data_IF_502169068904
#
_entry.id   IF_502169068904
#
_cell.length_a   1.000
_cell.length_b   1.000
_cell.length_c   1.000
_cell.angle_alpha   90.00
_cell.angle_beta   90.00
_cell.angle_gamma   90.00
#
_symmetry.space_group_name_H-M   'P 1'
#
loop_
_entity.id
_entity.type
_entity.pdbx_description
1 polymer ?
#
# COMPACT_ATOMS: atom_id res chain seq x y z
N UNK A 1 -17.30 8.98 -28.52
CA UNK A 1 -17.34 9.51 -27.40
C UNK A 1 -17.58 8.56 -25.64
N UNK A 2 -19.20 7.97 -26.25
CA UNK A 2 -19.50 7.31 -25.32
C UNK A 2 -19.29 5.85 -24.93
N UNK A 3 -18.53 4.95 -25.90
CA UNK A 3 -17.47 4.06 -25.91
C UNK A 3 -16.73 4.14 -24.32
N UNK A 4 -15.70 4.76 -24.98
CA UNK A 4 -14.54 5.31 -23.54
C UNK A 4 -15.18 5.62 -22.28
N UNK A 5 -16.17 6.35 -22.04
CA UNK A 5 -16.47 6.32 -20.98
C UNK A 5 -16.93 4.92 -20.20
N UNK A 6 -17.84 4.08 -20.60
CA UNK A 6 -18.18 3.02 -20.54
C UNK A 6 -17.05 2.31 -20.22
N UNK A 7 -15.76 2.19 -20.75
CA UNK A 7 -14.79 1.46 -20.73
C UNK A 7 -13.94 1.86 -19.31
N UNK A 8 -13.87 2.86 -19.15
CA UNK A 8 -13.40 3.71 -17.95
C UNK A 8 -14.49 2.94 -16.50
N UNK A 9 -15.54 3.16 -17.07
CA UNK A 9 -16.86 2.58 -15.58
C UNK A 9 -16.15 0.93 -15.61
N UNK A 10 -16.30 0.27 -16.62
CA UNK A 10 -15.54 -0.94 -16.73
C UNK A 10 -14.23 -1.49 -15.59
N UNK A 11 -13.31 -0.48 -16.12
CA UNK A 11 -11.88 -0.85 -15.20
C UNK A 11 -12.43 -0.02 -14.04
N UNK A 12 -12.89 0.89 -13.43
CA UNK A 12 -12.93 1.68 -11.89
C UNK A 12 -13.61 0.59 -11.03
N UNK A 13 -14.41 -0.84 -11.88
CA UNK A 13 -15.53 -1.52 -11.13
C UNK A 13 -14.81 -3.01 -11.38
N UNK A 14 -16.20 -3.47 -12.69
CA UNK A 14 -16.21 -4.72 -12.83
C UNK A 14 -15.01 -5.47 -12.65
N UNK A 15 -14.21 -5.06 -14.00
CA UNK A 15 -12.88 -5.71 -14.06
C UNK A 15 -12.01 -6.15 -12.65
N UNK A 16 -12.11 -5.36 -12.01
CA UNK A 16 -11.26 -5.41 -10.40
C UNK A 16 -12.28 -6.69 -9.68
N UNK A 17 -13.00 -6.91 -10.00
CA UNK A 17 -14.13 -8.37 -9.49
C UNK A 17 -13.56 -9.83 -9.99
N UNK A 18 -13.53 -9.95 -11.09
CA UNK A 18 -13.06 -10.39 -12.30
C UNK A 18 -11.70 -10.83 -12.42
N UNK A 19 -10.47 -9.55 -12.10
CA UNK A 19 -9.50 -9.57 -11.71
C UNK A 19 -9.28 -10.87 -10.07
N UNK A 20 -9.71 -10.18 -8.86
CA UNK A 20 -10.17 -11.04 -7.76
C UNK A 20 -10.50 -12.78 -7.96
N UNK A 21 -11.26 -12.94 -8.89
CA UNK A 21 -12.06 -14.18 -9.30
C UNK A 21 -10.61 -14.97 -10.02
N UNK A 22 -9.96 -14.18 -11.26
CA UNK A 22 -8.73 -14.81 -11.64
C UNK A 22 -7.97 -14.71 -10.94
N UNK A 23 -7.41 -14.47 -9.83
CA UNK A 23 -5.98 -14.47 -8.90
C UNK A 23 -6.35 -15.64 -7.89
N UNK A 24 -7.88 -15.85 -7.66
CA UNK A 24 -8.19 -16.62 -6.28
C UNK A 24 -7.78 -18.07 -7.40
N UNK A 25 -8.47 -17.98 -8.90
CA UNK A 25 -8.19 -19.43 -9.52
C UNK A 25 -6.94 -19.96 -9.72
N UNK A 26 -5.63 -18.77 -9.57
CA UNK A 26 -4.23 -19.06 -9.95
C UNK A 26 -3.89 -19.26 -8.59
N UNK A 27 -4.13 -19.16 -7.19
CA UNK A 27 -4.00 -19.76 -5.88
C UNK A 27 -3.59 -18.79 -5.41
N UNK A 28 -3.92 -16.94 -5.54
CA UNK A 28 -3.04 -16.23 -5.07
C UNK A 28 -4.14 -15.32 -4.06
N UNK A 29 -4.37 -15.56 -2.70
CA UNK A 29 -5.44 -14.95 -2.05
C UNK A 29 -5.57 -13.16 -2.37
N UNK A 30 -6.58 -12.85 -3.04
CA UNK A 30 -6.82 -11.29 -3.27
C UNK A 30 -8.32 -11.26 -2.74
N UNK A 31 -8.10 -10.02 -2.50
CA UNK A 31 -9.46 -8.93 -1.99
C UNK A 31 -9.72 -7.46 -2.75
N UNK A 32 -10.49 -7.34 -3.40
CA UNK A 32 -11.22 -5.95 -3.89
C UNK A 32 -10.71 -5.06 -1.99
N UNK A 33 -10.41 -3.54 -2.86
CA UNK A 33 -10.30 -2.60 -2.17
C UNK A 33 -10.68 -0.75 -2.99
N UNK A 34 -11.81 -0.55 -2.67
CA UNK A 34 -12.62 0.50 -3.56
C UNK A 34 -11.81 0.35 -5.31
N UNK A 35 -10.39 0.98 -5.93
CA UNK A 35 -10.32 1.00 -6.82
C UNK A 35 -8.92 -0.17 -6.93
N UNK A 36 -8.47 -0.58 -6.13
CA UNK A 36 -7.28 -1.59 -6.33
C UNK A 36 -8.25 -3.25 -5.81
N UNK A 37 -7.10 -4.10 -5.98
CA UNK A 37 -6.82 -5.38 -5.78
C UNK A 37 -5.76 -5.21 -4.78
N UNK A 38 -6.09 -5.90 -3.66
CA UNK A 38 -4.76 -6.35 -2.53
C UNK A 38 -4.56 -7.39 -2.84
N UNK A 39 -3.30 -8.37 -3.62
CA UNK A 39 -2.93 -9.70 -3.54
C UNK A 39 -1.66 -10.02 -2.38
N UNK A 40 -1.65 -9.53 -1.33
CA UNK A 40 -0.17 -9.52 -0.44
C UNK A 40 0.62 -10.40 -0.68
N UNK A 41 2.28 -9.31 -0.42
CA UNK A 41 1.94 -8.23 -0.84
C UNK A 41 1.99 -7.47 -1.81
N UNK A 42 1.45 -7.62 -2.72
CA UNK A 42 1.48 -6.83 -4.46
C UNK A 42 -0.44 -6.46 -4.46
N UNK A 43 -0.20 -5.02 -4.54
CA UNK A 43 -1.13 -3.97 -5.06
C UNK A 43 -1.34 -3.77 -6.25
N UNK A 44 -2.55 -3.99 -6.67
CA UNK A 44 -2.66 -3.61 -8.03
C UNK A 44 -3.83 -2.90 -8.44
N UNK A 45 -3.50 -1.61 -9.09
CA UNK A 45 -4.70 -0.52 -8.54
C UNK A 45 -5.02 -0.23 -10.27
N UNK A 46 -6.23 0.44 -10.78
CA UNK A 46 -6.63 0.49 -11.85
C UNK A 46 -6.38 2.31 -12.15
N UNK A 47 -5.99 2.23 -13.75
CA UNK A 47 -5.31 3.43 -14.03
C UNK A 47 -6.86 3.84 -15.32
N UNK A 48 -8.01 3.93 -15.23
CA UNK A 48 -9.06 4.09 -16.30
C UNK A 48 -8.58 4.88 -17.08
N UNK A 49 -8.16 6.18 -16.60
CA UNK A 49 -8.14 7.37 -17.92
C UNK A 49 -6.88 6.97 -18.89
N UNK A 50 -6.05 5.92 -18.14
CA UNK A 50 -4.61 5.25 -19.01
C UNK A 50 -4.99 3.85 -19.95
N UNK A 51 -6.00 3.26 -19.40
CA UNK A 51 -6.72 1.96 -19.78
C UNK A 51 -4.89 0.84 -19.24
N UNK A 52 -4.94 0.89 -18.10
CA UNK A 52 -3.67 0.54 -17.66
C UNK A 52 -3.81 -0.12 -15.98
N UNK A 53 -2.93 -1.01 -15.80
CA UNK A 53 -3.01 -1.04 -14.23
C UNK A 53 -1.65 -0.76 -13.82
N UNK A 54 -1.54 -0.38 -12.75
CA UNK A 54 -0.47 -0.24 -11.70
C UNK A 54 -0.14 -1.04 -10.75
N UNK A 55 0.97 -1.58 -10.95
CA UNK A 55 1.50 -3.03 -9.81
C UNK A 55 2.40 -2.85 -8.77
N UNK A 56 2.08 -2.24 -7.75
CA UNK A 56 3.72 -2.02 -7.00
C UNK A 56 4.40 -0.42 -7.67
N UNK A 57 3.52 0.32 -8.42
CA UNK A 57 4.06 1.39 -8.69
C UNK A 57 4.65 1.50 -10.23
N UNK A 58 4.47 -0.09 -10.74
CA UNK A 58 4.98 -0.30 -12.19
C UNK A 58 3.84 -0.11 -13.20
N UNK A 59 3.57 0.91 -14.50
CA UNK A 59 2.44 0.43 -15.53
C UNK A 59 2.77 -0.57 -16.23
N UNK A 60 1.40 -1.32 -15.83
CA UNK A 60 1.44 -2.64 -16.77
C UNK A 60 0.09 -2.02 -17.79
N UNK A 61 0.27 -2.48 -19.21
CA UNK A 61 -0.51 -1.56 -20.36
C UNK A 61 -1.37 -3.23 -20.85
N UNK A 62 -1.42 -4.62 -20.38
CA UNK A 62 -1.87 -5.83 -20.36
C UNK A 62 -2.96 -5.95 -19.44
N UNK A 63 -4.39 -5.80 -19.75
CA UNK A 63 -5.25 -5.91 -18.88
C UNK A 63 -5.50 -7.21 -19.03
N UNK A 64 -5.12 -8.36 -19.58
CA UNK A 64 -5.61 -9.60 -19.88
C UNK A 64 -4.99 -10.20 -18.47
N UNK A 65 -6.05 -11.14 -18.22
CA UNK A 65 -6.24 -11.70 -16.85
C UNK A 65 -5.31 -12.35 -16.21
N UNK A 66 -4.48 -13.18 -17.31
CA UNK A 66 -3.47 -14.14 -17.26
C UNK A 66 -2.33 -13.52 -17.01
N UNK A 67 -2.06 -12.02 -17.72
CA UNK A 67 -0.66 -11.66 -17.32
C UNK A 67 -0.68 -11.04 -16.43
N UNK A 68 -2.05 -10.32 -15.97
CA UNK A 68 -1.69 -9.62 -14.18
C UNK A 68 -1.55 -11.04 -13.33
N UNK A 69 -1.85 -12.10 -12.92
CA UNK A 69 -1.85 -13.01 -12.66
C UNK A 69 -0.34 -13.58 -12.64
N UNK A 70 0.31 -13.45 -13.84
CA UNK A 70 1.39 -13.67 -13.80
C UNK A 70 2.71 -12.48 -13.44
N UNK A 71 2.32 -11.58 -13.64
CA UNK A 71 3.26 -9.73 -12.68
C UNK A 71 2.61 -10.08 -11.28
N UNK A 72 1.61 -10.73 -10.63
CA UNK A 72 1.61 -10.42 -9.23
C UNK A 72 2.24 -12.02 -8.49
N UNK A 73 2.31 -12.61 -9.34
CA UNK A 73 3.17 -13.82 -9.14
C UNK A 73 4.48 -13.39 -9.12
N UNK A 74 5.23 -12.50 -9.93
CA UNK A 74 6.50 -11.93 -9.90
C UNK A 74 6.32 -11.42 -8.97
N UNK A 75 5.54 -10.30 -8.64
CA UNK A 75 5.71 -9.64 -7.31
C UNK A 75 5.55 -9.90 -6.27
N UNK A 76 5.02 -10.73 -5.74
CA UNK A 76 4.66 -11.83 -4.78
C UNK A 76 6.36 -12.72 -4.46
N UNK A 77 7.43 -13.04 -5.14
CA UNK A 77 8.42 -13.48 -4.74
C UNK A 77 9.25 -12.49 -4.95
N UNK A 78 9.35 -11.06 -5.55
CA UNK A 78 9.94 -10.08 -5.54
C UNK A 78 10.91 -9.57 -4.29
N UNK A 79 12.22 -9.30 -4.29
CA UNK A 79 12.62 -8.47 -3.02
C UNK A 79 12.09 -7.09 -2.64
N UNK A 80 11.37 -6.90 -1.28
CA UNK A 80 11.12 -5.38 -1.21
C UNK A 80 11.71 -4.40 -1.70
N UNK A 81 10.27 -3.19 -2.25
CA UNK A 81 11.60 -2.50 -2.68
C UNK A 81 11.81 -1.78 -1.64
N UNK A 82 11.80 -1.32 -0.86
CA UNK A 82 11.86 -0.73 0.94
C UNK A 82 11.77 -2.07 1.78
N UNK A 83 13.54 -2.37 1.92
CA UNK A 83 13.32 -3.44 2.94
C UNK A 83 13.35 -2.81 5.09
N UNK A 84 12.63 -3.57 5.27
CA UNK A 84 12.39 -3.47 7.01
C UNK A 84 13.10 -2.24 7.39
N UNK A 85 14.19 -2.83 7.66
CA UNK A 85 15.33 -1.95 8.12
C UNK A 85 15.39 -0.02 7.77
N UNK A 86 15.49 -0.23 6.65
CA UNK A 86 15.36 1.31 5.64
C UNK A 86 14.05 1.96 5.93
N UNK A 87 12.45 0.98 5.93
CA UNK A 87 11.56 1.62 6.77
C UNK A 87 11.06 1.76 7.99
N UNK A 88 11.84 1.35 8.81
CA UNK A 88 11.85 1.46 9.96
C UNK A 88 12.76 2.65 10.33
N UNK A 89 14.08 3.25 9.58
CA UNK A 89 14.67 4.57 10.20
C UNK A 89 13.52 5.83 9.10
N UNK A 90 13.18 5.43 8.28
CA UNK A 90 11.80 6.75 7.89
C UNK A 90 11.05 6.83 8.63
N UNK A 91 10.59 5.58 9.45
CA UNK A 91 9.42 6.25 10.60
C UNK A 91 10.12 6.61 11.35
N UNK A 92 11.75 6.53 12.05
CA UNK A 92 12.69 6.99 12.76
C UNK A 92 12.31 8.84 12.62
N UNK A 93 12.58 8.85 11.37
CA UNK A 93 12.60 10.37 10.54
C UNK A 93 11.36 11.17 10.72
N UNK A 94 10.47 10.84 10.21
CA UNK A 94 9.07 10.98 10.15
C UNK A 94 8.53 11.60 11.80
N UNK A 95 8.63 10.24 12.72
CA UNK A 95 8.20 11.02 14.04
C UNK A 95 9.08 12.11 14.35
N UNK A 96 10.61 11.89 14.52
CA UNK A 96 11.11 12.79 15.04
C UNK A 96 10.63 14.58 14.18
N UNK A 97 10.37 14.71 13.16
CA UNK A 97 9.87 16.07 12.50
C UNK A 97 8.23 16.35 13.14
N UNK A 98 7.54 15.56 13.54
CA UNK A 98 6.03 15.83 14.32
C UNK A 98 6.13 15.60 15.40
N UNK A 99 7.28 14.88 16.34
CA UNK A 99 7.46 14.45 17.88
C UNK A 99 7.94 16.46 18.10
N UNK A 100 9.35 17.45 17.20
CA UNK A 100 10.06 18.42 17.67
C UNK A 100 10.60 17.43 18.93
N UNK A 101 11.05 18.31 20.11
CA UNK A 101 11.66 18.53 20.94
C UNK A 101 11.11 17.58 21.81
N UNK A 102 9.52 16.96 21.76
CA UNK A 102 9.17 15.97 22.61
C UNK A 102 9.24 14.28 22.62
N UNK A 103 10.69 13.28 22.63
CA UNK A 103 10.53 12.36 22.55
C UNK A 103 9.75 11.33 23.40
N UNK A 104 9.40 10.31 22.92
CA UNK A 104 8.53 9.36 23.72
C UNK A 104 7.07 9.55 23.25
N UNK A 105 6.64 10.47 22.43
CA UNK A 105 4.99 10.63 22.72
C UNK A 105 4.87 9.89 21.71
N UNK A 106 3.33 9.58 22.06
CA UNK A 106 2.54 8.03 20.98
C UNK A 106 2.30 9.22 19.64
N UNK A 107 2.05 8.87 18.37
CA UNK A 107 1.65 9.37 17.12
C UNK A 107 0.97 8.48 16.57
N UNK A 108 -0.03 8.81 15.72
CA UNK A 108 -0.98 8.43 15.12
C UNK A 108 -0.33 7.75 13.92
N UNK A 109 -0.08 6.80 13.17
CA UNK A 109 0.37 6.20 11.99
C UNK A 109 -0.32 7.30 11.07
N UNK A 110 -1.18 7.75 10.82
CA UNK A 110 -1.85 8.65 9.61
C UNK A 110 -1.09 10.04 9.75
N UNK A 111 -0.34 10.45 11.09
CA UNK A 111 0.42 11.63 10.96
C UNK A 111 1.68 11.31 10.24
N UNK A 112 2.05 9.91 11.11
CA UNK A 112 3.58 9.45 9.85
C UNK A 112 3.29 9.21 8.81
N UNK A 113 2.58 8.87 8.01
CA UNK A 113 2.27 8.62 6.48
C UNK A 113 2.19 9.74 6.10
N UNK A 114 1.18 10.60 6.41
CA UNK A 114 1.10 12.17 6.00
C UNK A 114 2.26 13.08 5.92
N UNK A 115 3.35 12.83 7.07
CA UNK A 115 4.96 13.63 6.89
C UNK A 115 5.26 12.85 5.94
N UNK A 116 4.97 11.75 5.87
CA UNK A 116 6.41 10.35 4.76
C UNK A 116 5.91 11.40 3.27
N UNK A 117 4.25 11.56 3.39
CA UNK A 117 3.62 12.13 1.45
C UNK A 117 4.06 13.53 1.59
N UNK A 118 4.27 14.76 2.87
CA UNK A 118 4.05 15.86 2.30
C UNK A 118 4.49 16.91 1.30
N UNK A 119 5.24 15.91 0.19
CA UNK A 119 5.60 16.52 -1.29
C UNK A 119 4.69 16.56 -1.77
N UNK A 120 4.18 16.80 -3.29
CA UNK A 120 3.07 17.08 -4.34
C UNK A 120 3.55 15.79 -5.11
N UNK A 121 2.81 14.82 -5.20
CA UNK A 121 2.47 13.76 -6.43
C UNK A 121 3.46 12.50 -5.53
N UNK A 122 3.80 12.74 -4.22
CA UNK A 122 4.22 11.44 -3.41
C UNK A 122 3.37 10.41 -2.93
N UNK A 123 2.18 10.93 -2.48
CA UNK A 123 0.59 10.40 -1.94
C UNK A 123 -0.09 9.64 -3.60
N UNK A 124 0.41 9.90 -4.38
CA UNK A 124 -0.12 9.02 -5.83
C UNK A 124 0.85 8.12 -6.26
N UNK A 125 2.06 8.55 -5.54
CA UNK A 125 2.93 7.28 -6.11
C UNK A 125 3.42 6.16 -4.65
N UNK A 126 2.62 6.77 -3.40
CA UNK A 126 2.69 5.82 -2.12
C UNK A 126 1.60 5.86 -1.62
N UNK A 127 0.62 5.29 -1.41
CA UNK A 127 -0.17 5.20 -1.14
C UNK A 127 -0.85 5.09 0.64
N UNK A 128 -1.90 4.46 0.87
CA UNK A 128 -1.80 4.20 2.21
C UNK A 128 -2.03 2.61 2.38
N UNK A 129 -2.43 1.85 1.04
CA UNK A 129 -2.20 0.40 1.18
C UNK A 129 -0.43 -0.13 1.06
N UNK A 130 -0.18 0.92 0.44
CA UNK A 130 1.79 0.45 0.60
C UNK A 130 2.33 0.77 1.66
N UNK A 131 1.97 2.10 2.52
CA UNK A 131 2.05 1.84 3.87
C UNK A 131 1.62 1.15 4.78
N UNK A 132 0.72 0.57 4.97
CA UNK A 132 0.17 -0.36 5.35
C UNK A 132 0.71 -1.59 5.22
N UNK A 133 1.04 -2.26 4.29
CA UNK A 133 2.39 -3.62 3.48
C UNK A 133 3.22 -3.43 4.30
N UNK A 134 3.91 -2.06 3.68
CA UNK A 134 5.45 -1.76 4.44
C UNK A 134 5.77 -1.76 6.03
N UNK A 135 4.35 -1.21 6.82
CA UNK A 135 4.11 -1.73 8.49
C UNK A 135 3.84 -3.33 8.57
N UNK A 136 3.55 -3.86 7.79
CA UNK A 136 3.24 -5.48 7.92
C UNK A 136 4.45 -6.36 7.79
N UNK A 137 5.21 -5.71 6.60
CA UNK A 137 6.75 -6.38 6.77
C UNK A 137 7.44 -6.08 7.51
N UNK A 138 7.53 -4.80 8.05
CA UNK A 138 8.74 -4.49 9.23
C UNK A 138 7.73 -5.14 10.85
N UNK A 139 6.86 -5.06 10.63
CA UNK A 139 6.84 -5.84 12.23
C UNK A 139 6.29 -7.58 11.56
N UNK A 140 6.20 -8.33 10.49
CA UNK A 140 6.55 -9.91 10.54
C UNK A 140 8.26 -9.52 10.78
N UNK A 141 9.14 -8.55 10.33
CA UNK A 141 10.32 -8.46 10.42
C UNK A 141 11.30 -8.90 11.33
N UNK A 142 10.48 -8.65 12.74
CA UNK A 142 10.82 -8.07 14.09
C UNK A 142 11.95 -7.22 14.08
N UNK A 143 12.42 -6.26 13.47
CA UNK A 143 13.16 -5.52 13.23
C UNK A 143 12.75 -3.92 14.17
N UNK A 144 12.97 -4.16 15.38
CA UNK A 144 12.47 -3.02 16.00
C UNK A 144 13.20 -1.92 16.29
N UNK A 145 14.74 -1.83 16.11
CA UNK A 145 15.56 -0.85 16.58
C UNK A 145 16.70 -0.46 15.69
N UNK A 146 16.39 0.73 15.75
CA UNK A 146 17.48 1.85 14.40
C UNK A 146 19.19 1.63 14.67
N UNK A 147 19.41 2.15 13.66
CA UNK A 147 20.92 2.28 13.68
C UNK A 147 22.09 2.79 14.63
N UNK A 148 21.01 4.27 14.90
CA UNK A 148 20.85 5.04 15.90
C UNK A 148 20.75 4.30 17.40
N UNK A 149 20.02 3.08 17.43
CA UNK A 149 19.91 2.34 18.74
C UNK A 149 18.12 3.16 19.45
N UNK A 150 17.52 3.57 18.20
CA UNK A 150 15.81 4.12 18.85
C UNK A 150 15.32 2.91 18.87
N UNK A 151 14.64 2.84 19.64
CA UNK A 151 13.53 1.66 19.52
C UNK A 151 12.23 2.04 18.83
N UNK A 152 11.57 1.45 18.45
CA UNK A 152 10.08 1.54 17.72
C UNK A 152 8.89 0.72 17.92
N UNK A 153 8.33 0.85 19.54
CA UNK A 153 7.16 -0.22 19.07
C UNK A 153 5.50 0.32 18.87
N UNK A 154 4.93 -0.57 17.97
CA UNK A 154 3.47 -0.67 17.56
C UNK A 154 3.03 -0.31 18.87
N UNK A 155 1.87 0.04 19.64
CA UNK A 155 1.10 -0.23 20.77
C UNK A 155 0.31 -0.98 20.18
N UNK A 156 -0.30 -2.45 20.30
CA UNK A 156 -1.44 -2.68 20.18
C UNK A 156 -2.94 -2.31 20.23
N UNK A 157 -2.55 -1.22 19.05
CA UNK A 157 -3.95 -0.40 19.21
C UNK A 157 -5.33 -1.54 18.14
N UNK A 158 -5.68 -2.20 19.04
CA UNK A 158 -6.77 -3.11 17.81
C UNK A 158 -7.52 -2.66 16.72
N UNK A 159 -6.77 -2.01 15.79
CA UNK A 159 -8.06 -1.57 14.85
C UNK A 159 -9.46 -2.79 14.88
N UNK A 160 -9.99 -1.62 14.98
CA UNK A 160 -11.59 -1.69 15.03
C UNK A 160 -12.64 -0.44 15.53
N UNK A 161 -12.32 0.69 14.23
CA UNK A 161 -13.27 1.33 13.67
C UNK A 161 -12.77 1.99 12.54
N UNK A 162 -13.80 1.59 11.28
CA UNK A 162 -14.03 2.18 10.34
C UNK A 162 -14.67 3.23 10.78
N UNK A 163 -14.91 4.26 11.39
CA UNK A 163 -15.34 5.43 12.20
C UNK A 163 -15.25 6.52 11.97
N UNK A 164 -15.78 7.35 10.90
CA UNK A 164 -15.26 8.88 10.64
C UNK A 164 -15.37 9.60 11.56
N UNK A 165 -13.41 10.06 12.23
CA UNK A 165 -13.49 11.10 12.80
C UNK A 165 -13.34 11.24 14.52
N UNK A 166 -12.55 10.27 15.03
CA UNK A 166 -11.76 10.36 16.35
C UNK A 166 -10.17 9.44 16.37
N UNK A 167 -8.93 10.22 17.00
CA UNK A 167 -8.27 9.71 17.22
C UNK A 167 -7.23 10.11 18.86
N UNK A 168 -7.90 9.23 18.96
CA UNK A 168 -6.68 9.03 20.42
C UNK A 168 -5.87 7.76 20.75
#
# INVERSE_FOLDING_TARGET
>A
HLSNRTEEEYLAGPYLDELVIALKAAGIEARRDAESVIAFPVIVRAIPSERMLRIDGKKLSSLRPSAVVAAVKRGQNAKPRLPPDRFLELLLTAYRLISGSEPGQTIALSRIYQALTLMPGTAASYGPLEFARDLYALDRGGVARTKEGATVSFTASTGTKAGRGVYT
#
